data_IF_886299967245
#
_entry.id   IF_886299967245
#
_cell.length_a   1.000
_cell.length_b   1.000
_cell.length_c   1.000
_cell.angle_alpha   90.00
_cell.angle_beta   90.00
_cell.angle_gamma   90.00
#
_symmetry.space_group_name_H-M   'P 1'
#
loop_
_entity.id
_entity.type
_entity.pdbx_description
1 polymer ?
#
# COMPACT_ATOMS: atom_id res chain seq x y z
N UNK A 1 8.15 -3.63 -0.94
CA UNK A 1 9.33 -2.77 0.11
C UNK A 1 10.15 -3.38 0.63
N UNK A 2 11.38 -2.88 1.10
CA UNK A 2 12.50 -3.70 1.71
C UNK A 2 13.48 -2.39 2.33
N UNK A 3 14.82 -3.43 2.59
CA UNK A 3 15.92 -2.14 2.68
C UNK A 3 17.33 -3.56 2.72
N UNK A 4 18.29 -2.28 2.11
CA UNK A 4 19.51 -2.98 2.14
C UNK A 4 20.64 -2.60 3.04
N UNK A 5 22.00 -2.80 2.80
CA UNK A 5 22.70 -2.02 3.88
C UNK A 5 23.40 -1.16 3.96
N UNK A 6 22.57 0.00 3.24
CA UNK A 6 22.83 1.60 3.51
C UNK A 6 22.11 1.78 4.23
N UNK A 7 21.01 0.60 4.77
CA UNK A 7 20.24 0.91 5.64
C UNK A 7 20.00 0.11 7.05
N UNK A 8 19.43 -0.27 7.71
CA UNK A 8 18.89 -1.22 8.15
C UNK A 8 18.67 -2.67 7.77
N UNK A 9 19.94 -3.18 6.63
CA UNK A 9 19.33 -4.57 5.86
C UNK A 9 21.00 -4.89 5.30
N UNK A 10 20.91 -5.91 4.80
CA UNK A 10 21.88 -6.62 4.34
C UNK A 10 21.44 -6.88 2.20
N UNK A 11 23.24 -7.07 1.84
CA UNK A 11 23.01 -6.93 0.30
C UNK A 11 22.95 -5.43 -0.23
N UNK A 12 23.69 -4.96 -1.54
CA UNK A 12 23.76 -3.58 -1.48
C UNK A 12 22.21 -3.44 -2.62
N UNK A 13 21.95 -2.54 -2.79
CA UNK A 13 20.74 -1.86 -3.40
C UNK A 13 20.46 -2.18 -4.74
N UNK A 14 21.32 -2.32 -5.32
CA UNK A 14 21.70 -2.75 -6.38
C UNK A 14 21.40 -4.54 -6.47
N UNK A 15 21.89 -5.30 -5.59
CA UNK A 15 21.39 -6.25 -5.66
C UNK A 15 19.95 -7.02 -5.22
N UNK A 16 18.99 -5.46 -4.14
CA UNK A 16 17.64 -5.68 -3.77
C UNK A 16 17.41 -5.59 -5.05
N UNK A 17 17.46 -4.68 -6.07
CA UNK A 17 16.46 -4.35 -7.31
C UNK A 17 16.68 -5.64 -8.16
N UNK A 18 17.95 -5.88 -8.62
CA UNK A 18 17.92 -7.51 -9.32
C UNK A 18 17.33 -8.98 -8.55
N UNK A 19 17.19 -8.19 -7.50
CA UNK A 19 16.74 -9.87 -6.84
C UNK A 19 14.91 -9.74 -6.64
N UNK A 20 14.61 -8.43 -6.73
CA UNK A 20 12.67 -8.45 -6.95
C UNK A 20 13.12 -8.01 -8.52
N UNK A 21 13.45 -8.07 -9.49
CA UNK A 21 13.24 -8.25 -10.35
C UNK A 21 13.77 -9.63 -11.20
N UNK A 22 14.54 -10.03 -10.94
CA UNK A 22 15.22 -11.36 -11.48
C UNK A 22 15.06 -12.98 -10.88
N UNK A 23 14.65 -12.69 -9.24
CA UNK A 23 14.50 -14.05 -8.28
C UNK A 23 13.24 -13.66 -7.86
N UNK A 24 12.49 -12.77 -7.61
CA UNK A 24 11.35 -12.62 -6.65
C UNK A 24 10.25 -12.61 -8.05
N UNK A 25 10.18 -12.05 -9.10
CA UNK A 25 9.83 -12.16 -10.18
C UNK A 25 8.14 -11.08 -9.68
N UNK A 26 8.29 -9.77 -8.96
CA UNK A 26 7.90 -8.94 -9.25
C UNK A 26 8.11 -8.14 -9.77
N UNK A 27 6.26 -7.37 -10.13
CA UNK A 27 6.47 -6.50 -11.31
C UNK A 27 7.04 -5.24 -11.03
N UNK A 28 6.88 -4.91 -10.00
CA UNK A 28 7.36 -3.51 -9.52
C UNK A 28 7.54 -3.46 -7.95
N UNK A 29 8.81 -2.72 -7.71
CA UNK A 29 9.29 -2.33 -6.16
C UNK A 29 9.67 -1.16 -5.75
N UNK A 30 9.78 -0.76 -4.91
CA UNK A 30 10.19 0.47 -3.97
C UNK A 30 11.26 -0.02 -2.92
N UNK A 31 12.56 0.85 -3.36
CA UNK A 31 13.45 0.49 -2.13
C UNK A 31 12.92 1.64 -1.04
N UNK A 32 13.19 1.16 0.54
CA UNK A 32 12.64 2.10 1.36
C UNK A 32 13.37 1.96 2.31
N UNK A 33 14.56 2.81 2.13
CA UNK A 33 15.58 3.15 3.14
C UNK A 33 15.18 3.73 4.37
N UNK A 34 15.01 3.48 5.66
CA UNK A 34 14.99 4.48 6.92
C UNK A 34 16.08 5.53 6.37
N UNK A 35 14.87 7.09 6.63
CA UNK A 35 15.28 8.49 6.17
C UNK A 35 16.30 8.91 6.82
N UNK A 36 16.59 8.71 7.91
CA UNK A 36 17.58 9.19 9.05
C UNK A 36 18.81 8.50 8.86
N UNK A 37 19.17 7.72 7.98
CA UNK A 37 20.42 7.02 7.56
C UNK A 37 20.68 6.99 6.04
N UNK A 38 19.57 7.75 5.29
CA UNK A 38 19.86 7.75 4.31
C UNK A 38 20.64 9.34 3.89
N UNK A 39 22.29 8.88 3.37
CA UNK A 39 23.03 10.16 2.91
C UNK A 39 22.17 10.93 1.51
N UNK A 40 22.58 11.79 1.27
CA UNK A 40 22.10 12.49 -0.10
C UNK A 40 23.11 11.84 -1.01
N UNK A 41 24.51 11.20 -1.06
CA UNK A 41 24.70 10.53 -2.13
C UNK A 41 24.32 8.86 -2.04
N UNK A 42 23.55 8.56 -1.30
CA UNK A 42 23.04 7.08 -1.18
C UNK A 42 21.11 7.49 -1.87
N UNK A 43 21.04 8.74 -1.52
CA UNK A 43 19.41 8.77 -1.98
C UNK A 43 19.37 9.08 -3.52
N UNK A 44 20.66 10.02 -4.04
CA UNK A 44 21.04 9.97 -5.59
C UNK A 44 21.33 8.71 -6.33
N UNK A 45 22.24 7.44 -5.29
CA UNK A 45 21.80 6.51 -6.21
C UNK A 45 21.05 5.50 -6.39
N UNK A 46 19.81 5.88 -5.37
CA UNK A 46 18.57 5.08 -5.38
C UNK A 46 17.96 6.08 -6.70
N UNK A 47 17.96 6.98 -6.98
CA UNK A 47 17.66 7.58 -8.22
C UNK A 47 18.03 6.89 -9.71
N UNK A 48 19.48 6.98 -9.52
CA UNK A 48 20.26 6.30 -10.85
C UNK A 48 19.77 5.10 -10.60
N UNK A 49 19.83 3.86 -9.93
CA UNK A 49 19.49 2.83 -9.83
C UNK A 49 18.09 2.61 -10.15
N UNK A 50 17.22 3.78 -9.55
CA UNK A 50 15.64 3.50 -10.31
C UNK A 50 15.26 3.42 -11.57
N UNK A 51 16.27 4.13 -12.27
CA UNK A 51 16.46 4.44 -13.83
C UNK A 51 17.24 2.99 -14.79
N UNK A 52 18.16 2.85 -13.78
CA UNK A 52 19.13 1.35 -14.12
C UNK A 52 17.94 0.73 -14.14
N UNK A 53 17.48 -0.39 -13.43
CA UNK A 53 16.56 -1.35 -13.37
C UNK A 53 15.08 -1.12 -14.12
N UNK A 54 14.40 -0.10 -14.23
CA UNK A 54 13.30 0.06 -14.88
C UNK A 54 13.30 -0.32 -16.10
N UNK A 55 12.36 -1.53 -17.03
CA UNK A 55 12.38 -2.24 -17.73
C UNK A 55 10.95 -2.18 -18.43
N UNK A 56 10.73 -0.92 -19.13
CA UNK A 56 9.10 -1.00 -19.82
C UNK A 56 8.70 -2.36 -20.17
N UNK A 57 7.06 -1.95 -19.63
CA UNK A 57 6.37 -3.57 -19.51
C UNK A 57 6.54 -4.59 -18.83
N UNK A 58 7.72 -4.55 -17.71
CA UNK A 58 8.67 -5.75 -17.20
C UNK A 58 8.57 -5.59 -15.82
N UNK A 59 9.20 -4.57 -15.17
CA UNK A 59 9.37 -4.11 -14.25
C UNK A 59 9.77 -2.38 -14.00
N UNK A 60 9.04 -1.95 -12.83
CA UNK A 60 8.82 -0.87 -12.54
C UNK A 60 9.73 -0.44 -11.07
N UNK A 61 9.90 0.55 -11.07
CA UNK A 61 10.78 0.66 -9.88
C UNK A 61 10.35 2.52 -9.34
N UNK A 62 9.48 2.25 -7.91
CA UNK A 62 9.14 3.45 -7.35
C UNK A 62 10.39 4.05 -6.50
N UNK A 63 10.41 5.27 -7.09
CA UNK A 63 11.54 5.94 -5.96
C UNK A 63 11.01 6.68 -4.85
N UNK A 64 11.50 6.16 -3.51
CA UNK A 64 11.06 6.29 -2.48
C UNK A 64 11.83 6.40 -1.52
N UNK A 65 11.01 6.48 -0.02
CA UNK A 65 12.08 5.71 1.32
C UNK A 65 10.63 5.64 2.31
N UNK A 66 11.36 5.45 3.21
CA UNK A 66 10.67 5.25 4.79
C UNK A 66 10.67 6.48 5.79
N UNK A 67 9.74 7.14 5.54
CA UNK A 67 9.70 8.65 6.32
C UNK A 67 9.44 7.66 8.31
N UNK A 68 10.74 7.70 8.71
CA UNK A 68 10.92 6.52 10.04
C UNK A 68 10.74 7.50 11.38
N UNK A 69 9.78 7.70 11.70
CA UNK A 69 9.59 8.45 13.03
C UNK A 69 8.99 7.30 13.93
N UNK A 70 9.42 7.81 14.99
CA UNK A 70 8.72 7.15 16.50
C UNK A 70 7.47 6.91 16.51
N UNK A 71 6.48 6.14 16.59
CA UNK A 71 5.20 6.39 16.84
C UNK A 71 4.75 7.29 17.80
N UNK A 72 4.93 7.97 18.70
CA UNK A 72 5.04 9.07 19.07
C UNK A 72 4.72 10.12 18.58
N UNK A 73 5.27 10.42 17.39
CA UNK A 73 5.53 11.53 16.47
C UNK A 73 4.64 11.06 15.27
N UNK A 74 4.13 10.16 15.34
CA UNK A 74 3.00 9.68 14.24
C UNK A 74 3.41 8.20 13.73
N UNK A 75 4.60 7.88 13.74
CA UNK A 75 5.00 6.67 13.02
C UNK A 75 5.51 6.78 11.48
N UNK A 76 6.03 5.42 11.34
CA UNK A 76 6.66 5.28 10.21
C UNK A 76 5.65 5.37 8.66
N UNK A 77 5.91 5.92 8.06
CA UNK A 77 5.32 5.93 6.27
C UNK A 77 6.05 6.09 5.48
N UNK A 78 5.98 4.50 4.47
CA UNK A 78 6.43 4.83 3.33
C UNK A 78 6.14 5.94 2.09
N UNK A 79 7.10 6.42 1.70
CA UNK A 79 6.68 7.46 0.66
C UNK A 79 7.16 7.28 -0.69
N UNK A 80 6.41 7.42 -1.57
CA UNK A 80 6.76 7.05 -2.88
C UNK A 80 6.28 8.50 -3.66
N UNK A 81 7.26 8.63 -4.48
CA UNK A 81 7.26 9.80 -5.81
C UNK A 81 7.02 8.94 -7.36
N UNK A 82 6.17 9.71 -8.29
CA UNK A 82 6.57 9.21 -9.46
C UNK A 82 8.17 9.99 -9.87
N UNK A 83 8.41 10.04 -9.72
CA UNK A 83 9.45 10.77 -10.33
C UNK A 83 10.95 10.70 -9.50
N UNK A 84 11.87 10.76 -10.46
CA UNK A 84 13.43 11.35 -9.10
C UNK A 84 13.70 12.46 -9.28
N UNK A 85 14.85 12.45 -8.32
CA UNK A 85 15.24 13.91 -8.17
C UNK A 85 14.54 14.10 -7.35
N UNK A 86 13.34 13.99 -6.60
CA UNK A 86 13.02 14.58 -5.23
C UNK A 86 14.01 15.03 -3.80
N UNK A 87 13.00 16.19 -3.18
CA UNK A 87 13.29 16.27 -1.84
C UNK A 87 13.11 15.16 -0.89
N UNK A 88 14.25 14.62 -0.49
CA UNK A 88 14.00 13.64 1.21
C UNK A 88 13.60 14.52 2.11
N UNK A 89 12.75 14.16 2.99
CA UNK A 89 12.14 14.66 4.22
C UNK A 89 12.39 14.10 5.01
N UNK A 90 13.20 14.42 5.57
CA UNK A 90 13.62 12.76 6.95
C UNK A 90 13.12 13.57 8.13
N UNK A 91 13.23 12.36 9.21
CA UNK A 91 12.27 12.46 10.65
C UNK A 91 13.37 12.91 10.98
N UNK A 92 14.61 12.93 11.27
CA UNK A 92 15.78 13.26 12.03
C UNK A 92 17.42 13.10 11.05
N UNK A 93 17.83 14.04 11.02
CA UNK A 93 19.66 14.51 10.63
C UNK A 93 20.26 13.38 11.80
N UNK A 94 20.00 13.13 12.59
CA UNK A 94 20.40 12.86 14.25
C UNK A 94 22.19 11.71 13.57
N UNK A 95 21.61 10.73 12.27
CA UNK A 95 23.08 9.98 11.95
C UNK A 95 23.16 10.33 10.68
N UNK A 96 23.01 11.43 10.53
CA UNK A 96 23.47 12.15 8.69
C UNK A 96 24.28 13.51 9.20
N UNK A 97 25.93 13.38 8.36
CA UNK A 97 26.86 14.52 8.48
C UNK A 97 26.60 15.63 7.83
N UNK A 98 25.79 14.99 7.10
CA UNK A 98 25.83 16.24 5.92
C UNK A 98 24.41 17.48 6.14
N UNK A 99 24.31 17.90 6.99
CA UNK A 99 23.49 19.40 7.44
C UNK A 99 22.84 20.01 6.13
N UNK A 100 23.23 20.06 4.87
CA UNK A 100 22.83 20.73 4.09
C UNK A 100 21.79 21.08 3.62
N UNK A 101 20.88 19.72 3.68
CA UNK A 101 19.56 19.98 4.20
C UNK A 101 18.81 19.70 5.00
N UNK A 102 18.89 20.00 5.91
CA UNK A 102 18.83 19.91 7.76
C UNK A 102 17.31 20.34 7.93
N UNK A 103 16.72 22.00 7.17
CA UNK A 103 15.85 22.64 7.22
C UNK A 103 14.77 21.81 6.49
N UNK A 104 14.70 20.77 5.71
CA UNK A 104 14.15 20.47 4.81
C UNK A 104 13.23 18.76 5.79
N UNK A 105 14.12 18.93 7.18
CA UNK A 105 13.58 17.68 7.82
C UNK A 105 12.13 18.07 8.59
N UNK A 106 11.22 16.99 8.59
CA UNK A 106 9.54 16.81 8.82
C UNK A 106 9.83 15.85 10.35
N UNK A 107 9.94 16.53 11.72
CA UNK A 107 10.32 15.61 12.84
C UNK A 107 8.62 14.96 13.28
N UNK A 108 7.94 15.15 12.44
CA UNK A 108 6.38 14.62 12.73
C UNK A 108 5.65 13.89 11.33
N UNK A 109 4.92 13.44 11.71
CA UNK A 109 4.04 12.85 10.04
C UNK A 109 3.63 14.34 9.96
N UNK A 110 3.02 14.77 10.94
CA UNK A 110 1.83 16.11 10.23
C UNK A 110 2.80 17.02 9.42
N UNK A 111 4.14 17.04 10.04
CA UNK A 111 4.97 18.33 9.36
C UNK A 111 5.76 17.64 8.02
N UNK A 112 5.65 16.33 8.11
CA UNK A 112 5.71 15.56 6.43
C UNK A 112 4.69 16.06 5.84
N UNK A 113 3.55 15.75 6.15
CA UNK A 113 2.08 15.74 5.25
C UNK A 113 2.14 17.52 4.97
N UNK A 114 2.06 18.48 6.10
CA UNK A 114 2.20 19.99 5.62
C UNK A 114 3.36 20.09 4.48
N UNK A 115 4.36 19.99 4.84
CA UNK A 115 5.43 19.96 3.69
C UNK A 115 5.39 19.82 2.12
N UNK A 116 4.59 18.47 2.13
CA UNK A 116 4.39 17.99 1.19
C UNK A 116 3.12 18.62 0.12
N UNK A 117 2.31 19.43 1.30
CA UNK A 117 1.08 20.39 0.77
C UNK A 117 1.78 21.20 0.21
N UNK A 118 2.68 22.32 1.37
CA UNK A 118 3.22 23.20 1.01
C UNK A 118 4.10 23.71 -0.37
N UNK A 119 4.59 22.42 -0.72
CA UNK A 119 5.41 22.54 -1.61
C UNK A 119 4.41 22.14 -3.55
N UNK A 120 3.52 21.75 -3.00
CA UNK A 120 2.48 20.87 -3.83
C UNK A 120 2.94 19.69 -4.42
N UNK A 121 3.49 18.44 -3.86
CA UNK A 121 3.96 17.42 -3.97
C UNK A 121 2.54 16.39 -4.53
N UNK A 122 1.36 17.02 -5.12
CA UNK A 122 0.38 15.88 -5.15
C UNK A 122 0.29 14.68 -5.73
N UNK A 123 1.91 14.58 -6.54
CA UNK A 123 2.26 13.21 -7.41
C UNK A 123 2.52 12.28 -6.50
N UNK A 124 3.14 12.58 -5.03
CA UNK A 124 3.15 11.83 -3.81
C UNK A 124 2.26 10.96 -3.53
N UNK A 125 2.81 9.38 -2.95
CA UNK A 125 1.61 8.64 -2.31
C UNK A 125 2.35 8.35 -1.14
N UNK A 126 1.90 8.19 -0.65
CA UNK A 126 2.36 7.67 1.05
C UNK A 126 1.25 6.35 1.75
N UNK A 127 1.95 5.37 2.52
CA UNK A 127 1.42 4.20 3.59
C UNK A 127 1.61 4.49 4.73
N UNK A 128 0.78 4.54 5.39
CA UNK A 128 0.82 4.18 7.06
C UNK A 128 1.58 2.96 6.86
N UNK A 129 2.83 2.76 7.96
CA UNK A 129 3.53 1.70 8.01
C UNK A 129 3.42 0.74 9.11
N UNK A 130 2.93 -0.48 8.88
CA UNK A 130 3.02 -1.31 9.45
C UNK A 130 4.33 -2.52 10.07
N UNK A 131 4.98 -1.72 11.49
CA UNK A 131 6.38 -2.47 11.80
C UNK A 131 6.76 -2.36 13.05
N UNK A 132 8.10 -1.87 13.68
CA UNK A 132 8.43 -1.67 14.75
C UNK A 132 7.96 -0.14 15.33
N UNK A 133 8.00 1.27 14.48
CA UNK A 133 7.79 2.11 15.18
C UNK A 133 6.37 2.24 14.25
N UNK A 134 5.44 1.73 14.01
CA UNK A 134 3.88 1.64 13.59
C UNK A 134 3.39 2.81 13.62
N UNK A 135 2.81 3.29 12.74
CA UNK A 135 2.03 4.44 12.33
C UNK A 135 0.97 4.41 13.05
N UNK A 136 0.76 5.76 14.17
CA UNK A 136 -0.14 6.16 14.75
C UNK A 136 -1.17 7.36 13.68
N UNK A 137 -1.94 6.63 13.12
CA UNK A 137 -2.78 7.30 11.85
C UNK A 137 -4.13 7.70 12.67
N UNK A 138 -4.37 8.08 14.38
CA UNK A 138 -5.46 8.46 14.63
C UNK A 138 -4.86 9.88 15.42
N UNK A 139 -3.18 10.04 15.54
CA UNK A 139 -2.18 11.01 15.74
C UNK A 139 -1.96 11.96 14.77
N UNK A 140 -1.31 11.23 13.32
CA UNK A 140 -1.55 12.28 12.03
C UNK A 140 -1.99 11.19 10.78
N UNK A 141 -3.00 11.94 9.92
CA UNK A 141 -3.34 11.62 8.33
C UNK A 141 -3.47 12.20 7.84
N UNK A 142 -3.48 11.93 6.61
CA UNK A 142 -3.89 13.05 5.22
C UNK A 142 -4.21 12.16 4.04
N UNK A 143 -5.40 12.50 3.98
CA UNK A 143 -6.14 11.45 2.73
C UNK A 143 -5.69 11.95 1.66
N UNK A 144 -4.95 13.38 1.88
CA UNK A 144 -4.87 13.47 0.39
C UNK A 144 -3.44 12.65 -0.06
N UNK A 145 -2.92 12.55 0.82
CA UNK A 145 -1.19 11.89 0.14
C UNK A 145 -1.46 10.12 1.04
N UNK A 146 -1.57 10.02 1.79
CA UNK A 146 -1.74 9.21 2.47
C UNK A 146 -3.04 7.82 2.15
N UNK A 147 -2.74 7.50 0.97
CA UNK A 147 -4.25 6.33 0.35
C UNK A 147 -4.14 5.25 0.58
N UNK A 148 -3.55 4.30 1.53
CA UNK A 148 -3.28 3.21 1.92
C UNK A 148 -2.72 3.05 3.44
N UNK A 149 -3.18 1.81 4.58
CA UNK A 149 -2.59 1.11 5.28
C UNK A 149 -2.23 -0.42 5.00
N UNK A 150 -0.79 -0.38 5.69
CA UNK A 150 -0.35 -1.55 5.39
C UNK A 150 -1.22 -2.24 6.74
N UNK A 151 -1.22 -3.59 5.90
CA UNK A 151 -1.81 -4.52 7.10
C UNK A 151 -0.90 -5.12 7.48
N UNK A 152 -0.36 -5.79 6.98
CA UNK A 152 0.77 -6.83 6.62
C UNK A 152 2.11 -6.78 6.40
N UNK A 153 3.25 -6.90 6.81
CA UNK A 153 4.45 -7.13 6.76
C UNK A 153 5.16 -7.97 6.96
N UNK A 154 6.65 -8.11 7.30
CA UNK A 154 7.61 -9.27 7.79
C UNK A 154 7.74 -9.50 9.28
N UNK A 155 6.74 -8.27 10.11
CA UNK A 155 6.50 -7.90 11.31
C UNK A 155 5.52 -8.54 11.97
N UNK A 156 4.43 -8.82 10.64
CA UNK A 156 2.82 -9.46 11.23
C UNK A 156 2.11 -8.64 10.67
N UNK A 157 0.77 -9.54 11.22
CA UNK A 157 -0.18 -8.55 10.40
C UNK A 157 -0.62 -7.82 11.42
N UNK A 158 -1.21 -6.71 11.51
CA UNK A 158 -1.53 -5.14 12.24
C UNK A 158 -3.03 -5.06 11.44
N UNK A 159 -4.03 -5.82 11.87
CA UNK A 159 -5.58 -5.39 11.33
C UNK A 159 -5.96 -4.51 12.39
N UNK A 160 -5.51 -4.22 13.68
CA UNK A 160 -5.77 -3.08 14.28
C UNK A 160 -5.53 -1.72 13.90
N UNK A 161 -4.47 -1.50 12.77
CA UNK A 161 -4.49 -0.20 11.85
C UNK A 161 -5.32 -0.06 11.22
N UNK A 162 -5.94 -1.07 10.45
CA UNK A 162 -6.81 -0.69 9.28
C UNK A 162 -8.26 -0.28 10.04
N UNK A 163 -8.45 -1.37 11.32
CA UNK A 163 -9.50 -0.64 12.14
C UNK A 163 -9.73 0.37 12.64
N UNK A 164 -8.42 0.61 13.39
CA UNK A 164 -8.26 2.12 13.80
C UNK A 164 -8.60 3.58 12.34
N UNK A 165 -8.33 3.14 10.85
CA UNK A 165 -8.66 3.91 9.96
C UNK A 165 -9.96 3.93 9.76
N UNK A 166 -10.74 2.90 9.66
CA UNK A 166 -11.96 2.28 9.46
C UNK A 166 -12.96 3.86 11.01
N UNK A 167 -12.74 3.39 12.01
CA UNK A 167 -13.05 4.32 13.38
C UNK A 167 -13.16 5.65 12.87
N UNK A 168 -11.98 6.04 12.24
CA UNK A 168 -11.75 7.59 11.96
C UNK A 168 -12.64 7.97 10.94
N UNK A 169 -12.90 6.98 9.91
CA UNK A 169 -13.81 7.29 8.35
C UNK A 169 -12.78 7.44 7.45
N UNK A 170 -11.83 7.32 7.57
CA UNK A 170 -10.57 7.41 6.37
C UNK A 170 -10.94 6.47 5.57
N UNK A 171 -10.86 6.73 4.31
CA UNK A 171 -10.88 6.23 2.99
C UNK A 171 -9.74 5.73 2.39
N UNK A 172 -9.60 4.33 2.66
CA UNK A 172 -8.44 4.06 2.37
C UNK A 172 -8.02 2.69 1.76
N UNK A 173 -7.07 1.99 0.77
CA UNK A 173 -6.93 0.92 0.36
C UNK A 173 -5.84 0.43 1.12
N UNK A 174 -5.73 -1.32 1.08
CA UNK A 174 -5.03 -2.05 2.08
C UNK A 174 -3.84 -2.47 1.07
N UNK A 175 -2.88 -2.40 1.94
CA UNK A 175 -1.69 -2.94 1.25
C UNK A 175 -0.65 -3.57 2.28
N UNK A 176 0.05 -4.66 1.69
CA UNK A 176 1.13 -5.46 1.82
C UNK A 176 2.28 -5.46 1.38
N UNK A 177 3.10 -5.53 2.09
CA UNK A 177 4.63 -5.81 1.65
C UNK A 177 5.57 -6.60 2.55
N UNK A 178 6.83 -6.69 1.67
CA UNK A 178 7.69 -7.61 2.54
C UNK A 178 8.53 -6.79 3.84
N UNK A 179 8.85 -5.73 3.59
CA UNK A 179 9.51 -4.75 4.50
C UNK A 179 10.88 -6.06 5.38
N UNK A 180 11.26 -6.46 4.42
CA UNK A 180 12.65 -7.27 4.16
C UNK A 180 13.80 -6.39 4.10
N UNK A 181 14.76 -7.22 5.34
CA UNK A 181 16.24 -6.15 5.78
C UNK A 181 17.11 -7.10 5.42
N UNK A 182 17.04 -8.01 4.24
CA UNK A 182 17.84 -8.90 3.50
C UNK A 182 18.17 -8.82 1.98
N UNK A 183 17.94 -7.61 1.42
CA UNK A 183 17.77 -7.00 0.18
C UNK A 183 17.30 -8.28 -0.87
N UNK A 184 16.14 -8.88 -0.13
CA UNK A 184 15.15 -10.22 -1.16
C UNK A 184 13.46 -9.23 -0.84
N UNK A 185 13.06 -8.04 -2.01
CA UNK A 185 11.90 -7.90 -1.99
C UNK A 185 11.15 -8.92 -2.19
N UNK A 186 9.65 -8.99 -2.26
CA UNK A 186 9.22 -10.16 -2.64
C UNK A 186 9.25 -11.66 -2.65
N UNK A 187 10.10 -11.92 -1.45
CA UNK A 187 10.69 -13.53 -1.35
C UNK A 187 11.00 -13.49 -0.04
N UNK A 188 10.28 -12.86 1.20
CA UNK A 188 10.32 -12.58 2.77
C UNK A 188 9.82 -13.50 3.11
N UNK A 189 10.41 -14.56 3.93
CA UNK A 189 9.79 -15.32 4.76
C UNK A 189 10.66 -15.85 6.26
N UNK A 190 9.67 -16.82 6.85
CA UNK A 190 10.91 -16.65 8.37
C UNK A 190 11.90 -17.63 8.39
N UNK A 191 12.96 -16.72 8.33
CA UNK A 191 14.29 -17.33 8.40
C UNK A 191 15.28 -16.81 7.40
N UNK A 192 14.71 -16.33 6.57
CA UNK A 192 14.61 -15.19 5.37
C UNK A 192 15.17 -13.64 5.44
N UNK A 193 13.95 -13.24 6.41
CA UNK A 193 13.83 -12.33 7.08
C UNK A 193 14.51 -11.85 8.75
N UNK A 194 14.52 -10.62 8.95
CA UNK A 194 14.88 -10.97 10.51
C UNK A 194 14.02 -10.58 11.27
N UNK A 195 13.15 -10.55 11.10
CA UNK A 195 11.34 -10.60 12.03
C UNK A 195 10.64 -12.17 11.07
N UNK A 196 9.81 -12.34 12.10
CA UNK A 196 9.35 -13.74 12.38
C UNK A 196 8.53 -14.10 11.25
N UNK A 197 7.67 -13.00 10.77
CA UNK A 197 6.56 -13.39 9.62
C UNK A 197 7.04 -13.66 8.13
N UNK A 198 6.39 -14.11 7.40
CA UNK A 198 6.27 -14.13 5.63
C UNK A 198 5.37 -12.96 5.25
N UNK A 199 6.81 -12.01 4.57
CA UNK A 199 6.29 -10.98 4.05
C UNK A 199 4.94 -11.08 3.24
N UNK A 200 4.28 -10.15 3.00
CA UNK A 200 3.10 -9.57 2.21
C UNK A 200 3.72 -8.99 1.12
N UNK A 201 2.47 -8.71 -0.24
CA UNK A 201 2.24 -8.55 -1.53
C UNK A 201 1.25 -7.71 -1.63
N UNK A 202 1.26 -6.54 -2.49
CA UNK A 202 0.29 -6.19 -2.79
C UNK A 202 0.16 -6.25 -4.31
N UNK A 203 -0.70 -6.57 -4.54
CA UNK A 203 -1.18 -7.16 -5.94
C UNK A 203 -1.99 -5.39 -6.47
N UNK A 204 -1.99 -5.31 -7.68
CA UNK A 204 -2.01 -3.67 -8.01
C UNK A 204 -2.97 -4.04 -9.58
N UNK A 205 -4.20 -3.53 -9.54
CA UNK A 205 -5.04 -3.37 -10.82
C UNK A 205 -4.96 -2.55 -11.73
N UNK A 206 -4.18 -2.78 -12.90
CA UNK A 206 -3.93 -1.60 -13.83
C UNK A 206 -3.39 -2.50 -15.26
N UNK A 207 -4.04 -2.20 -16.28
CA UNK A 207 -3.87 -2.50 -17.42
C UNK A 207 -2.60 -2.54 -17.94
N UNK A 208 -1.56 -1.98 -17.48
CA UNK A 208 -0.57 -1.04 -18.14
C UNK A 208 0.86 -1.58 -16.70
N UNK A 209 1.85 -1.50 -17.12
CA UNK A 209 3.28 -1.60 -16.38
C UNK A 209 4.31 -0.84 -16.84
N UNK A 210 3.53 0.53 -15.82
CA UNK A 210 4.18 1.63 -16.39
C UNK A 210 4.18 2.45 -14.48
N UNK A 211 4.87 3.29 -14.45
CA UNK A 211 5.21 3.77 -13.18
C UNK A 211 3.89 5.15 -13.33
N UNK A 212 3.43 5.55 -13.98
CA UNK A 212 2.67 6.25 -13.94
C UNK A 212 1.42 5.60 -13.90
N UNK A 213 1.08 4.75 -14.32
CA UNK A 213 -0.54 3.57 -14.38
C UNK A 213 -0.60 3.30 -12.95
N UNK A 214 1.14 2.34 -12.17
CA UNK A 214 1.12 1.82 -11.03
C UNK A 214 0.66 3.05 -9.82
N UNK A 215 1.50 4.58 -10.58
CA UNK A 215 1.21 5.68 -9.42
C UNK A 215 0.08 5.97 -8.97
N UNK A 216 -0.77 6.21 -10.51
CA UNK A 216 -2.71 6.30 -10.24
C UNK A 216 -3.54 5.22 -9.97
N UNK A 217 -3.02 3.65 -9.78
CA UNK A 217 -3.42 2.97 -9.51
C UNK A 217 -3.43 2.98 -8.00
N UNK A 218 -2.48 3.55 -7.17
CA UNK A 218 -2.07 3.31 -6.03
C UNK A 218 -3.04 4.47 -5.44
N UNK A 219 -3.14 5.49 -5.96
CA UNK A 219 -3.93 6.64 -5.41
C UNK A 219 -5.54 6.48 -5.76
N UNK A 220 -5.85 5.58 -6.89
CA UNK A 220 -7.33 5.12 -6.85
C UNK A 220 -7.18 3.98 -6.02
N UNK A 221 -6.69 3.83 -4.82
CA UNK A 221 -6.93 2.41 -4.23
C UNK A 221 -6.89 0.89 -4.66
N UNK A 222 -6.58 0.97 -6.13
CA UNK A 222 -7.19 -0.11 -6.88
C UNK A 222 -6.18 -1.50 -7.06
N UNK A 223 -5.85 -1.95 -5.56
CA UNK A 223 -5.17 -2.67 -5.07
C UNK A 223 -5.85 -3.53 -4.16
N UNK A 224 -4.91 -4.39 -3.61
CA UNK A 224 -5.41 -5.52 -1.85
C UNK A 224 -4.22 -6.44 -1.95
N UNK A 225 -3.68 -6.30 -0.75
CA UNK A 225 -3.15 -6.94 -0.03
C UNK A 225 -3.32 -8.58 0.13
N UNK A 226 -2.34 -9.34 0.25
CA UNK A 226 -2.11 -10.74 0.10
C UNK A 226 -0.93 -10.62 1.47
N UNK A 227 -1.11 -11.99 2.33
CA UNK A 227 -0.07 -12.02 3.64
C UNK A 227 1.10 -12.61 2.79
N UNK A 228 1.47 -13.21 1.44
CA UNK A 228 2.67 -13.82 1.44
C UNK A 228 2.87 -15.20 1.39
N UNK A 229 3.96 -16.29 1.47
CA UNK A 229 3.36 -17.22 1.48
C UNK A 229 3.51 -17.92 0.16
N UNK A 230 3.09 -19.49 0.17
CA UNK A 230 2.46 -20.75 -0.69
C UNK A 230 0.80 -20.14 -0.93
N UNK A 231 0.31 -19.68 -0.15
CA UNK A 231 -1.49 -19.35 0.09
C UNK A 231 -1.41 -17.45 -0.66
N UNK A 232 -0.28 -16.94 -0.31
CA UNK A 232 -0.08 -15.74 -0.71
C UNK A 232 0.02 -15.16 -1.95
N UNK A 233 -0.18 -15.87 -2.71
CA UNK A 233 -0.54 -15.71 -4.02
C UNK A 233 -2.41 -15.89 -4.80
N UNK A 234 -3.08 -14.93 -4.11
CA UNK A 234 -4.42 -14.96 -4.57
C UNK A 234 -4.91 -14.11 -5.47
N UNK A 235 -5.77 -13.73 -6.74
CA UNK A 235 -6.61 -13.29 -7.35
C UNK A 235 -7.70 -12.56 -6.98
N UNK A 236 -8.06 -11.48 -6.55
CA UNK A 236 -9.01 -11.20 -5.72
C UNK A 236 -9.89 -9.97 -7.09
N UNK A 237 -11.06 -10.06 -7.67
CA UNK A 237 -11.77 -9.47 -8.18
C UNK A 237 -13.14 -8.82 -7.73
N UNK A 238 -13.46 -7.75 -7.52
CA UNK A 238 -14.70 -7.19 -6.59
C UNK A 238 -15.21 -6.27 -7.44
N UNK A 239 -16.61 -6.42 -8.34
CA UNK A 239 -17.29 -5.72 -8.84
C UNK A 239 -18.51 -5.16 -7.81
N UNK A 240 -18.70 -3.67 -8.29
CA UNK A 240 -20.52 -3.79 -7.85
C UNK A 240 -21.19 -2.99 -8.85
N UNK A 241 -22.58 -3.52 -8.94
CA UNK A 241 -23.40 -3.05 -9.91
C UNK A 241 -24.37 -2.33 -9.34
N UNK A 242 -24.89 -1.00 -9.41
CA UNK A 242 -26.66 -0.45 -9.13
C UNK A 242 -27.73 -0.57 -10.11
N UNK A 243 -28.45 -0.49 -9.39
CA UNK A 243 -29.95 -0.41 -9.92
C UNK A 243 -30.34 0.91 -10.42
N UNK A 244 -29.21 1.84 -10.40
CA UNK A 244 -29.34 3.32 -10.70
C UNK A 244 -28.02 3.89 -10.98
N UNK A 245 -28.20 5.29 -11.14
CA UNK A 245 -27.14 5.88 -11.66
C UNK A 245 -26.58 6.21 -10.29
N UNK A 246 -25.61 5.87 -9.70
CA UNK A 246 -24.31 6.26 -9.11
C UNK A 246 -23.25 7.33 -9.17
N UNK A 247 -23.19 7.80 -8.00
CA UNK A 247 -21.56 8.97 -8.31
C UNK A 247 -20.45 8.55 -8.09
N UNK A 248 -19.75 7.96 -8.74
CA UNK A 248 -18.16 7.66 -8.52
C UNK A 248 -17.19 9.06 -8.50
N UNK A 249 -16.17 8.82 -7.41
CA UNK A 249 -15.38 9.76 -7.45
C UNK A 249 -13.53 8.99 -6.79
N UNK A 250 -12.49 9.62 -7.97
CA UNK A 250 -10.70 8.92 -6.93
C UNK A 250 -10.68 9.55 -5.71
N UNK A 251 -10.87 10.90 -5.97
CA UNK A 251 -10.65 11.88 -4.45
C UNK A 251 -11.55 11.62 -3.75
N UNK A 252 -11.16 11.60 -2.19
CA UNK A 252 -12.71 11.71 -1.07
C UNK A 252 -12.74 13.43 -1.40
N UNK A 253 -14.39 13.03 -1.39
CA UNK A 253 -15.02 14.32 -1.52
C UNK A 253 -15.33 14.72 -0.05
N UNK A 254 -14.51 14.39 0.88
CA UNK A 254 -14.68 14.90 2.01
C UNK A 254 -13.44 15.83 2.78
N UNK A 255 -12.40 15.48 1.49
CA UNK A 255 -11.06 16.22 1.88
C UNK A 255 -10.56 17.58 0.82
N UNK A 256 -11.49 17.80 0.12
CA UNK A 256 -11.37 18.53 -1.25
C UNK A 256 -11.96 18.01 -2.47
N UNK A 257 -11.64 19.40 -3.04
CA UNK A 257 -12.91 19.41 -4.76
C UNK A 257 -12.28 17.67 -5.22
N UNK A 258 -13.22 16.97 -5.64
CA UNK A 258 -13.21 16.02 -6.42
C UNK A 258 -14.19 15.55 -7.13
N UNK A 259 -13.90 15.18 -8.50
CA UNK A 259 -14.58 15.30 -9.64
C UNK A 259 -15.71 14.01 -9.51
N UNK A 260 -17.07 13.97 -9.71
CA UNK A 260 -18.01 12.85 -9.57
C UNK A 260 -18.16 12.41 -10.94
N UNK A 261 -18.28 11.09 -11.63
CA UNK A 261 -18.87 10.74 -12.77
C UNK A 261 -20.10 9.51 -12.50
N UNK A 262 -20.96 10.14 -13.55
CA UNK A 262 -22.25 8.90 -13.23
C UNK A 262 -22.10 7.73 -13.38
N UNK A 263 -22.54 6.34 -13.11
CA UNK A 263 -21.75 5.48 -13.48
C UNK A 263 -22.79 3.99 -12.61
N UNK A 264 -23.44 3.15 -13.46
CA UNK A 264 -23.91 1.88 -12.88
C UNK A 264 -22.99 0.59 -12.45
N UNK A 265 -21.72 0.83 -12.18
CA UNK A 265 -20.97 -0.02 -11.99
C UNK A 265 -19.55 0.64 -11.41
N UNK A 266 -18.68 0.06 -10.03
CA UNK A 266 -17.42 0.14 -9.47
C UNK A 266 -17.31 -0.62 -9.89
N UNK A 267 -15.59 -0.48 -9.50
CA UNK A 267 -14.31 -1.79 -8.89
C UNK A 267 -14.03 -1.09 -8.12
N UNK A 268 -13.03 -1.91 -7.61
CA UNK A 268 -11.96 -2.05 -6.04
C UNK A 268 -11.49 -0.69 -5.98
N UNK A 269 -11.69 0.05 -5.62
CA UNK A 269 -11.12 1.25 -4.71
C UNK A 269 -11.67 2.39 -5.12
N UNK A 270 -13.03 2.71 -6.03
CA UNK A 270 -13.66 3.38 -5.79
C UNK A 270 -14.58 4.17 -4.75
N UNK A 271 -14.82 5.47 -4.77
CA UNK A 271 -15.56 5.67 -4.03
C UNK A 271 -17.10 6.11 -4.42
N UNK A 272 -17.88 5.47 -3.52
CA UNK A 272 -19.24 5.37 -4.50
C UNK A 272 -20.27 6.61 -3.73
N UNK A 273 -20.84 7.18 -4.06
CA UNK A 273 -22.15 7.49 -3.68
C UNK A 273 -23.61 7.39 -4.39
N UNK A 274 -24.24 6.40 -3.73
CA UNK A 274 -25.50 5.98 -3.81
C UNK A 274 -26.25 5.92 -2.46
N UNK A 275 -27.14 6.92 -2.36
CA UNK A 275 -28.48 7.11 -1.40
C UNK A 275 -29.29 6.37 -1.90
N UNK A 276 -29.74 6.16 -2.58
CA UNK A 276 -31.10 5.52 -3.20
C UNK A 276 -31.14 4.42 -3.79
N UNK A 277 -31.26 2.58 -3.44
CA UNK A 277 -30.76 2.08 -4.44
C UNK A 277 -30.38 0.66 -3.81
N UNK A 278 -30.18 -0.41 -4.58
CA UNK A 278 -29.79 -1.71 -4.34
C UNK A 278 -28.07 -2.08 -4.97
N UNK A 279 -27.29 -2.22 -4.64
CA UNK A 279 -26.04 -2.62 -5.40
C UNK A 279 -25.91 -4.32 -4.95
N UNK A 280 -25.70 -4.77 -6.33
CA UNK A 280 -25.22 -6.01 -6.34
C UNK A 280 -23.45 -6.10 -6.52
N UNK A 281 -22.89 -6.71 -5.26
CA UNK A 281 -21.02 -6.77 -5.28
C UNK A 281 -20.91 -8.28 -5.60
N UNK A 282 -20.13 -8.80 -6.56
CA UNK A 282 -19.36 -9.39 -7.06
C UNK A 282 -18.52 -9.84 -6.42
N UNK A 283 -17.63 -10.89 -6.13
CA UNK A 283 -16.33 -11.08 -5.62
C UNK A 283 -16.08 -12.35 -6.59
N UNK A 284 -14.99 -12.38 -7.05
CA UNK A 284 -14.21 -13.66 -7.43
C UNK A 284 -12.95 -13.90 -6.94
N UNK A 285 -12.58 -14.87 -6.32
CA UNK A 285 -11.59 -15.22 -5.24
C UNK A 285 -10.96 -16.49 -5.98
N UNK A 286 -9.75 -16.15 -6.40
CA UNK A 286 -8.41 -17.58 -6.59
C UNK A 286 -6.75 -17.64 -6.30
N UNK A 287 -7.32 -18.63 -5.16
CA UNK A 287 -6.06 -19.41 -4.42
C UNK A 287 -5.73 -19.91 -4.79
N UNK A 288 -4.26 -20.35 -4.78
CA UNK A 288 -3.63 -21.62 -4.97
C UNK A 288 -3.79 -22.71 -4.49
N UNK A 289 -4.12 -21.89 -2.97
CA UNK A 289 -4.64 -23.11 -1.96
C UNK A 289 -5.98 -22.73 -1.41
N UNK A 290 -6.46 -24.02 -0.99
CA UNK A 290 -7.99 -24.19 -0.21
C UNK A 290 -8.52 -22.92 0.43
N UNK A 291 -9.75 -22.79 -0.20
CA UNK A 291 -9.92 -21.22 0.64
C UNK A 291 -10.67 -21.66 1.63
N UNK A 292 -11.02 -21.11 2.87
CA UNK A 292 -11.53 -21.66 3.85
C UNK A 292 -13.18 -20.69 4.19
N UNK A 293 -12.43 -19.70 4.15
CA UNK A 293 -13.63 -18.95 4.13
C UNK A 293 -13.40 -17.66 3.65
N UNK A 294 -14.08 -17.25 3.27
CA UNK A 294 -14.66 -15.49 2.93
C UNK A 294 -15.09 -14.52 3.65
N UNK A 295 -15.00 -13.42 4.59
CA UNK A 295 -15.18 -12.50 5.40
C UNK A 295 -15.83 -11.32 4.40
N UNK A 296 -17.14 -11.08 4.60
CA UNK A 296 -17.26 -9.65 4.03
C UNK A 296 -17.87 -8.66 4.97
N UNK A 297 -17.17 -7.67 5.30
CA UNK A 297 -17.02 -6.40 6.01
C UNK A 297 -17.79 -5.28 5.64
N UNK A 298 -18.85 -4.59 6.14
CA UNK A 298 -19.27 -3.19 5.98
C UNK A 298 -18.34 -2.30 6.92
N UNK A 299 -17.36 -1.55 6.32
CA UNK A 299 -16.74 -1.03 7.65
C UNK A 299 -15.96 -1.76 8.72
N UNK A 300 -16.28 -2.32 9.68
CA UNK A 300 -16.19 -2.96 10.80
C UNK A 300 -16.90 -4.21 11.27
N UNK A 301 -18.20 -4.19 10.54
CA UNK A 301 -19.15 -4.91 10.96
C UNK A 301 -19.37 -6.28 9.88
N UNK A 302 -18.80 -7.36 10.27
CA UNK A 302 -19.02 -8.44 9.83
C UNK A 302 -20.73 -8.76 9.24
N UNK A 303 -20.65 -8.26 7.65
CA UNK A 303 -22.09 -8.71 7.39
C UNK A 303 -22.34 -10.11 6.25
N UNK A 304 -21.23 -10.60 6.22
CA UNK A 304 -21.34 -12.28 5.44
C UNK A 304 -20.15 -13.18 5.67
N UNK A 305 -20.55 -14.03 5.83
CA UNK A 305 -19.29 -15.45 6.52
C UNK A 305 -19.57 -16.51 5.32
N UNK A 306 -18.73 -16.38 4.31
CA UNK A 306 -18.99 -17.82 3.17
C UNK A 306 -17.65 -18.78 3.38
N UNK A 307 -18.42 -20.09 3.42
CA UNK A 307 -18.00 -21.05 3.61
C UNK A 307 -18.35 -22.12 2.45
N UNK A 308 -17.51 -22.35 1.28
CA UNK A 308 -17.30 -22.71 0.24
C UNK A 308 -17.87 -24.28 0.22
N UNK A 309 -17.06 -25.01 0.79
CA UNK A 309 -16.55 -26.15 1.31
C UNK A 309 -17.67 -27.42 2.53
N UNK A 310 -18.09 -28.45 2.08
CA UNK A 310 -17.98 -29.15 2.71
C UNK A 310 -16.83 -30.03 3.07
N UNK A 311 -16.30 -30.60 4.23
CA UNK A 311 -15.01 -31.37 3.97
C UNK A 311 -14.90 -32.25 2.81
N UNK A 312 -15.29 -32.36 2.36
CA UNK A 312 -15.03 -32.77 0.84
C UNK A 312 -15.24 -32.53 -0.42
N UNK A 313 -15.26 -31.26 -0.56
CA UNK A 313 -14.99 -30.37 -1.66
C UNK A 313 -14.31 -29.21 -1.46
N UNK A 314 -13.06 -29.09 -1.03
CA UNK A 314 -12.31 -28.05 -1.18
C UNK A 314 -12.05 -27.55 -2.13
N UNK A 315 -12.47 -26.04 -2.27
CA UNK A 315 -12.38 -25.38 -3.63
C UNK A 315 -11.06 -24.29 -3.48
N UNK A 316 -10.71 -23.87 -4.26
CA UNK A 316 -9.32 -22.94 -4.86
C UNK A 316 -9.66 -21.96 -5.33
N UNK A 317 -10.91 -21.55 -6.15
CA UNK A 317 -11.81 -20.99 -6.38
C UNK A 317 -13.32 -20.20 -5.78
N UNK A 318 -13.91 -19.60 -5.23
CA UNK A 318 -14.42 -18.62 -5.12
C UNK A 318 -15.58 -17.59 -6.03
N UNK A 319 -16.64 -17.62 -6.48
CA UNK A 319 -17.31 -16.52 -6.89
C UNK A 319 -18.48 -16.70 -5.96
N UNK A 320 -18.65 -15.50 -5.16
CA UNK A 320 -19.71 -15.19 -4.41
C UNK A 320 -20.80 -13.81 -5.21
N UNK A 321 -22.17 -13.83 -5.69
CA UNK A 321 -22.70 -12.91 -6.19
C UNK A 321 -23.33 -12.17 -4.91
N UNK A 322 -23.24 -11.22 -4.17
CA UNK A 322 -24.30 -11.02 -2.83
C UNK A 322 -25.45 -9.79 -3.37
N UNK A 323 -26.28 -10.40 -3.15
CA UNK A 323 -27.86 -9.38 -3.49
C UNK A 323 -28.31 -8.54 -2.75
N UNK A 324 -28.83 -7.22 -2.37
CA UNK A 324 -29.51 -6.48 -1.61
C UNK A 324 -29.33 -6.51 -0.21
N UNK A 325 -28.33 -6.10 0.18
CA UNK A 325 -28.66 -5.40 1.45
C UNK A 325 -28.58 -3.60 1.23
N UNK A 326 -29.02 -3.23 2.23
CA UNK A 326 -29.34 -1.99 1.99
C UNK A 326 -27.83 -1.40 2.69
N UNK A 327 -27.12 -1.15 1.85
CA UNK A 327 -25.78 0.49 1.86
C UNK A 327 -26.24 1.40 2.54
N UNK A 328 -26.33 1.75 3.86
CA UNK A 328 -26.19 2.40 4.28
C UNK A 328 -24.56 2.68 4.80
N UNK A 329 -24.36 3.74 3.46
CA UNK A 329 -23.04 4.44 3.39
C UNK A 329 -22.53 5.21 4.86
N UNK A 330 -21.51 5.25 5.82
CA UNK A 330 -20.81 6.12 6.69
C UNK A 330 -20.38 6.90 5.96
#
# INVERSE_FOLDING_TARGET
HGQSEESIGTNSADQYFAFARDCAFVDATGHQANDFQVTNGFWSDLDRLAVKFEEADKFVVLPGYEWSGNTGMGGDRNVYYATEDRQIRRSSHALIEDKSDLDTDCNTAAELFEALADNKEWDVVCFAHCGGRYADVKMAHDGRFEKSMEVHSSWGTFEWLVQDAFEMGYRVGIVANSDGHKGRPGASYPGASLFGAVGGLTCLLTDELTREAIMDCLRKRRHYATTGGLGGRMVIDVTARFDGDATLYHDDPKIGPAEGRSATEAMMGDIVHFPDGSAEIDVDVLCPEPIERIDIFNGLDLVETIRPYTQDELGNRIRVVWEGAEYRGR
#
